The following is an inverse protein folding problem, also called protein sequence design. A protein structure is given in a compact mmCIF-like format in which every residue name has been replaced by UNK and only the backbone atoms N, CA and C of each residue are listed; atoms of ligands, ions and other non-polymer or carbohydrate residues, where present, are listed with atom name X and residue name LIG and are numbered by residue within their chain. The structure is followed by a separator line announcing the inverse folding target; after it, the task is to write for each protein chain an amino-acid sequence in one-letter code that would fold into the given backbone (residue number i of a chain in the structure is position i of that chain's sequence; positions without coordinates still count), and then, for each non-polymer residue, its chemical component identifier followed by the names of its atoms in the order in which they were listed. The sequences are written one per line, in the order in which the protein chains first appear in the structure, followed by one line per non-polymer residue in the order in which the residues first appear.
data_IF_264013824668
#
_entry.id   IF_264013824668
#
_cell.length_a   1.000
_cell.length_b   1.000
_cell.length_c   1.000
_cell.angle_alpha   90.00
_cell.angle_beta   90.00
_cell.angle_gamma   90.00
#
_symmetry.space_group_name_H-M   'P 1'
#
loop_
_entity.id
_entity.type
_entity.pdbx_description
1 polymer ?
#
# COMPACT_ATOMS: atom_id res chain seq x y z
N UNK A 1 32.92 9.87 -64.31
CA UNK A 1 33.65 8.96 -63.57
C UNK A 1 33.92 9.57 -62.05
N UNK A 2 33.08 11.07 -61.50
CA UNK A 2 33.29 11.34 -60.61
C UNK A 2 32.68 10.33 -58.78
N UNK A 3 30.83 10.15 -59.52
CA UNK A 3 30.26 9.73 -58.67
C UNK A 3 30.50 8.04 -58.13
N UNK A 4 31.32 7.14 -58.69
CA UNK A 4 31.49 6.24 -58.16
C UNK A 4 32.55 6.10 -56.79
N UNK A 5 33.48 7.20 -57.11
CA UNK A 5 34.84 6.92 -55.54
C UNK A 5 33.70 7.93 -54.57
N UNK A 6 32.84 8.86 -54.34
CA UNK A 6 31.95 9.63 -53.31
C UNK A 6 31.35 7.97 -53.15
N UNK A 7 30.72 7.07 -53.25
CA UNK A 7 29.99 6.16 -53.01
C UNK A 7 31.09 5.05 -52.27
N UNK A 8 32.00 5.34 -52.90
CA UNK A 8 32.90 3.58 -52.58
C UNK A 8 33.69 4.72 -51.05
N UNK A 9 33.64 5.85 -51.20
CA UNK A 9 34.22 6.64 -49.77
C UNK A 9 33.40 6.43 -48.83
N UNK A 10 31.87 6.54 -48.98
CA UNK A 10 30.71 6.78 -48.19
C UNK A 10 30.34 5.26 -47.63
N UNK A 11 30.76 4.20 -48.40
CA UNK A 11 30.68 2.71 -48.28
C UNK A 11 31.46 2.39 -47.13
N UNK A 12 32.27 2.95 -47.21
CA UNK A 12 33.75 2.51 -46.37
C UNK A 12 33.81 3.49 -45.10
N UNK A 13 33.56 4.45 -44.89
CA UNK A 13 32.80 5.38 -43.84
C UNK A 13 32.05 4.70 -43.07
N UNK A 14 31.05 4.16 -43.40
CA UNK A 14 29.76 3.36 -42.99
C UNK A 14 30.43 2.30 -42.37
N UNK A 15 30.96 0.89 -42.89
CA UNK A 15 31.69 -0.13 -42.43
C UNK A 15 32.86 0.42 -41.59
N UNK A 16 33.23 1.68 -41.44
CA UNK A 16 33.84 1.78 -40.29
C UNK A 16 33.25 2.40 -38.77
N UNK A 17 32.03 2.90 -39.36
CA UNK A 17 31.22 3.22 -38.05
C UNK A 17 30.65 1.98 -37.27
N UNK A 18 30.53 1.10 -38.00
CA UNK A 18 29.83 -0.20 -37.68
C UNK A 18 30.91 -1.54 -37.12
N UNK A 19 32.53 -0.76 -37.46
CA UNK A 19 32.82 -2.15 -36.10
C UNK A 19 33.98 -0.81 -35.16
N UNK A 20 33.12 0.50 -34.39
CA UNK A 20 33.58 0.98 -33.53
C UNK A 20 32.28 0.52 -32.35
N UNK A 21 32.04 -0.93 -32.24
CA UNK A 21 30.92 -1.56 -31.12
C UNK A 21 32.04 -2.02 -30.60
N UNK A 22 32.88 -1.67 -29.82
CA UNK A 22 33.76 -2.30 -28.76
C UNK A 22 33.03 -2.58 -28.23
N UNK A 23 32.68 -3.88 -28.62
CA UNK A 23 32.41 -5.18 -27.41
C UNK A 23 33.32 -5.28 -26.11
N UNK A 24 32.54 -4.22 -25.46
CA UNK A 24 33.37 -4.24 -23.81
C UNK A 24 32.78 -6.18 -23.22
N UNK A 25 33.75 -6.84 -23.31
CA UNK A 25 33.40 -8.13 -23.10
C UNK A 25 32.97 -8.02 -21.57
N UNK A 26 32.04 -8.01 -21.48
CA UNK A 26 31.37 -7.62 -19.78
C UNK A 26 32.27 -9.26 -19.17
N UNK A 27 33.09 -8.83 -17.91
CA UNK A 27 33.37 -9.89 -17.51
C UNK A 27 32.46 -10.77 -16.51
N UNK A 28 32.61 -12.06 -16.35
CA UNK A 28 31.85 -13.16 -16.19
C UNK A 28 32.07 -12.67 -14.56
N UNK A 29 30.71 -13.12 -13.79
CA UNK A 29 30.36 -12.71 -12.36
C UNK A 29 31.86 -13.50 -11.78
N UNK A 30 32.06 -14.79 -12.19
CA UNK A 30 33.06 -15.43 -11.55
C UNK A 30 34.44 -14.46 -11.38
N UNK A 31 34.64 -14.07 -12.67
CA UNK A 31 36.32 -13.32 -12.83
C UNK A 31 35.83 -11.97 -11.76
N UNK A 32 34.96 -11.40 -12.06
CA UNK A 32 34.43 -10.21 -10.97
C UNK A 32 34.86 -10.70 -9.38
N UNK A 33 34.25 -11.84 -9.05
CA UNK A 33 34.46 -12.31 -7.87
C UNK A 33 36.02 -13.01 -7.26
N UNK A 34 37.10 -13.38 -8.33
CA UNK A 34 38.48 -13.47 -8.17
C UNK A 34 39.05 -12.24 -8.05
N UNK A 35 38.64 -11.16 -8.51
CA UNK A 35 39.39 -10.06 -8.84
C UNK A 35 38.84 -9.32 -7.71
N UNK A 36 38.24 -9.05 -7.21
CA UNK A 36 37.75 -8.80 -5.50
C UNK A 36 38.66 -9.28 -4.10
N UNK A 37 38.44 -10.24 -4.62
CA UNK A 37 39.68 -11.65 -3.40
C UNK A 37 40.85 -11.47 -3.67
N UNK A 38 41.40 -10.75 -4.99
CA UNK A 38 42.61 -10.41 -5.33
C UNK A 38 43.05 -9.49 -4.70
N UNK A 39 42.49 -8.27 -4.82
CA UNK A 39 42.20 -6.77 -4.67
C UNK A 39 42.69 -6.36 -3.21
N UNK A 40 42.04 -7.82 -2.48
CA UNK A 40 41.63 -7.67 -0.78
C UNK A 40 43.02 -8.17 -0.70
N UNK A 41 43.61 -9.51 -0.64
CA UNK A 41 44.84 -9.80 -0.19
C UNK A 41 45.95 -9.14 -0.47
N UNK A 42 46.15 -8.45 -1.63
CA UNK A 42 46.68 -6.59 -2.31
C UNK A 42 46.56 -5.33 -1.18
N UNK A 43 45.75 -6.01 0.04
CA UNK A 43 45.26 -4.55 0.96
C UNK A 43 45.07 -2.97 0.23
N UNK A 44 43.69 -3.42 -0.86
CA UNK A 44 43.32 -2.16 -1.46
C UNK A 44 42.59 -1.97 -0.76
N UNK A 45 42.22 -0.68 -0.26
CA UNK A 45 40.86 -0.24 -0.12
C UNK A 45 39.48 -0.09 -0.96
N UNK A 46 38.51 -0.32 -0.25
CA UNK A 46 37.24 -0.28 -0.73
C UNK A 46 37.02 0.62 -2.34
N UNK A 47 37.59 2.45 -2.02
CA UNK A 47 37.44 2.88 -2.98
C UNK A 47 38.49 2.50 -4.23
N UNK A 48 39.38 1.95 -3.85
CA UNK A 48 40.38 1.63 -4.96
C UNK A 48 39.86 0.65 -5.59
N UNK A 49 39.01 -0.42 -4.51
CA UNK A 49 38.55 -1.52 -5.89
C UNK A 49 37.62 -1.32 -6.21
N UNK A 50 36.48 -0.26 -5.94
CA UNK A 50 35.35 -0.03 -6.96
C UNK A 50 35.99 0.84 -7.97
N UNK A 51 36.82 1.12 -8.07
CA UNK A 51 37.49 2.36 -8.92
C UNK A 51 38.06 1.23 -9.89
N UNK A 52 38.92 0.35 -9.45
CA UNK A 52 39.09 -0.67 -10.48
C UNK A 52 38.23 -1.37 -11.03
N UNK A 53 36.72 -1.61 -10.23
CA UNK A 53 35.80 -2.56 -11.05
C UNK A 53 34.79 -1.64 -12.02
N UNK A 54 34.86 -0.11 -11.39
CA UNK A 54 34.56 0.63 -12.26
C UNK A 54 35.27 0.71 -14.13
N UNK A 55 36.47 0.92 -13.91
CA UNK A 55 37.35 0.84 -15.13
C UNK A 55 37.21 -0.26 -15.66
N UNK A 56 37.07 -1.37 -15.46
CA UNK A 56 36.62 -2.96 -15.78
C UNK A 56 35.29 -2.52 -16.61
N UNK A 57 34.76 -2.21 -16.87
CA UNK A 57 33.40 -1.88 -17.10
C UNK A 57 32.16 -2.79 -16.43
N UNK A 58 32.60 -2.96 -15.14
CA UNK A 58 31.39 -4.33 -14.01
C UNK A 58 30.08 -2.52 -13.55
N UNK A 59 28.95 -3.54 -14.25
CA UNK A 59 28.03 -2.10 -13.89
C UNK A 59 27.48 -2.62 -12.44
N UNK A 60 26.86 -1.89 -11.77
CA UNK A 60 26.21 -1.89 -10.39
C UNK A 60 24.78 -3.18 -10.41
N UNK A 61 24.31 -3.37 -11.41
CA UNK A 61 23.47 -4.25 -11.71
C UNK A 61 24.04 -5.91 -11.94
N UNK A 62 25.38 -6.07 -12.12
CA UNK A 62 26.58 -7.21 -12.42
C UNK A 62 26.26 -7.26 -10.68
N UNK A 63 27.23 -6.08 -10.42
CA UNK A 63 27.64 -6.34 -8.54
C UNK A 63 26.15 -6.89 -7.92
N UNK A 64 25.01 -6.30 -7.87
CA UNK A 64 24.01 -6.65 -6.95
C UNK A 64 23.52 -8.18 -7.26
N UNK A 65 23.64 -8.68 -8.58
CA UNK A 65 23.48 -10.32 -8.93
C UNK A 65 24.58 -11.14 -8.42
N UNK A 66 25.68 -10.55 -8.18
CA UNK A 66 26.52 -11.18 -7.89
C UNK A 66 26.37 -11.46 -6.04
N UNK A 67 25.85 -10.63 -5.23
CA UNK A 67 25.53 -10.23 -3.96
C UNK A 67 24.61 -11.44 -4.02
N UNK A 68 23.02 -11.47 -4.98
CA UNK A 68 21.85 -11.90 -4.10
C UNK A 68 22.78 -13.79 -4.31
N UNK A 69 23.34 -13.82 -5.91
CA UNK A 69 23.83 -15.14 -5.77
C UNK A 69 24.53 -15.89 -4.71
N UNK A 70 25.33 -15.18 -4.14
CA UNK A 70 26.43 -16.01 -3.28
C UNK A 70 25.40 -15.46 -1.91
N UNK A 71 25.09 -14.87 -1.74
CA UNK A 71 24.17 -14.91 -0.37
C UNK A 71 22.67 -16.06 -0.59
N UNK A 72 21.95 -15.91 -1.92
CA UNK A 72 21.48 -17.17 -1.81
C UNK A 72 21.63 -18.76 -2.04
N UNK A 73 23.19 -18.70 -2.13
CA UNK A 73 23.67 -20.45 -1.93
C UNK A 73 23.84 -20.60 -0.56
N UNK A 74 23.95 -19.69 1.12
CA UNK A 74 23.94 -20.18 2.03
C UNK A 74 22.26 -20.79 2.88
N UNK A 75 21.76 -20.94 2.17
CA UNK A 75 20.71 -21.26 2.47
C UNK A 75 19.76 -22.97 2.15
N UNK A 76 20.43 -23.47 1.46
CA UNK A 76 20.32 -25.06 1.26
C UNK A 76 21.27 -25.91 0.86
N UNK A 77 22.29 -26.52 1.89
CA UNK A 77 22.91 -27.12 2.36
C UNK A 77 22.43 -27.64 4.43
N UNK A 78 21.37 -28.39 4.02
CA UNK A 78 21.35 -28.70 5.48
C UNK A 78 20.59 -30.36 5.53
N UNK A 79 20.92 -31.33 5.19
CA UNK A 79 20.18 -32.41 5.45
C UNK A 79 20.81 -33.71 4.44
N UNK A 80 21.48 -34.38 4.83
CA UNK A 80 21.78 -35.48 5.27
C UNK A 80 22.49 -35.93 6.14
N UNK A 81 22.06 -37.64 7.19
CA UNK A 81 22.73 -38.20 7.91
C UNK A 81 23.84 -39.02 7.66
N UNK A 82 24.94 -38.97 8.27
CA UNK A 82 26.18 -40.37 8.57
C UNK A 82 27.11 -39.99 9.08
N UNK A 83 27.73 -40.56 9.92
CA UNK A 83 28.41 -40.67 10.80
C UNK A 83 29.86 -40.66 10.14
N UNK A 84 31.07 -40.67 11.35
CA UNK A 84 32.30 -40.40 10.86
C UNK A 84 33.00 -39.44 11.72
N UNK A 85 33.37 -40.16 12.91
CA UNK A 85 34.55 -39.03 13.37
C UNK A 85 36.16 -38.28 12.39
N UNK A 86 36.39 -37.48 12.73
CA UNK A 86 37.58 -36.80 12.78
C UNK A 86 37.96 -35.26 13.17
N UNK A 87 38.55 -35.16 14.05
CA UNK A 87 39.05 -33.66 14.48
C UNK A 87 39.94 -33.28 13.67
N UNK A 88 39.95 -32.10 13.26
CA UNK A 88 40.96 -30.94 12.71
C UNK A 88 40.09 -29.45 12.80
N UNK A 89 40.58 -29.05 13.83
CA UNK A 89 40.36 -27.50 14.06
C UNK A 89 41.33 -26.70 13.10
N UNK A 90 40.04 -26.46 11.94
CA UNK A 90 41.00 -25.11 11.43
C UNK A 90 40.40 -24.01 11.66
N UNK A 91 40.97 -22.55 12.18
CA UNK A 91 40.31 -21.40 12.76
C UNK A 91 39.96 -20.59 11.22
N UNK A 92 39.07 -20.64 10.56
CA UNK A 92 39.03 -20.04 9.63
C UNK A 92 38.47 -18.62 10.25
N UNK A 93 39.04 -17.21 9.61
CA UNK A 93 38.77 -16.06 10.40
C UNK A 93 37.18 -15.72 9.82
N UNK A 94 36.95 -14.95 10.90
CA UNK A 94 35.25 -14.78 10.15
C UNK A 94 35.01 -13.68 8.85
N UNK A 95 34.17 -14.36 7.78
CA UNK A 95 34.33 -13.52 6.51
C UNK A 95 33.50 -12.18 7.06
N UNK A 96 34.16 -11.10 6.98
CA UNK A 96 33.96 -9.79 7.07
C UNK A 96 33.01 -9.91 5.91
N UNK A 97 31.81 -9.36 5.98
CA UNK A 97 30.82 -8.86 4.98
C UNK A 97 31.03 -7.56 4.66
N UNK A 98 32.00 -7.66 3.34
CA UNK A 98 32.60 -6.30 2.92
C UNK A 98 31.44 -5.42 2.44
N UNK A 99 30.35 -6.28 1.47
CA UNK A 99 29.20 -5.11 1.23
C UNK A 99 28.08 -4.78 2.05
N UNK A 100 28.46 -5.65 3.48
CA UNK A 100 27.93 -4.31 4.52
C UNK A 100 28.41 -3.28 5.10
N UNK A 101 29.73 -3.03 4.61
CA UNK A 101 30.48 -1.51 5.02
C UNK A 101 30.84 -1.48 3.62
N UNK A 102 29.86 -1.30 2.98
CA UNK A 102 30.30 -0.28 1.58
C UNK A 102 28.80 0.33 1.59
N UNK A 103 27.88 0.54 2.43
CA UNK A 103 27.16 1.06 2.89
C UNK A 103 27.00 2.61 3.78
N UNK A 104 28.09 2.72 4.79
CA UNK A 104 27.90 3.45 5.45
C UNK A 104 28.33 5.22 5.40
N UNK A 105 28.44 5.22 4.14
CA UNK A 105 29.33 6.51 3.96
C UNK A 105 28.75 7.48 3.43
N UNK A 106 28.51 6.48 1.95
CA UNK A 106 27.72 7.44 0.55
C UNK A 106 26.02 7.65 1.18
N UNK A 107 25.91 6.42 2.36
CA UNK A 107 24.81 6.58 2.71
C UNK A 107 24.24 7.77 3.66
N UNK A 108 25.38 8.64 3.73
CA UNK A 108 24.51 9.59 4.52
C UNK A 108 24.61 10.71 3.47
N UNK A 109 25.17 11.38 2.58
CA UNK A 109 24.36 11.75 1.07
C UNK A 109 23.34 11.43 0.74
N UNK A 110 23.23 10.15 0.75
CA UNK A 110 21.83 9.37 0.14
C UNK A 110 20.30 9.95 1.29
N UNK A 111 20.98 9.74 2.58
CA UNK A 111 19.92 9.80 3.69
C UNK A 111 19.40 11.16 3.67
N UNK A 112 20.18 12.30 3.11
CA UNK A 112 19.92 13.89 3.72
C UNK A 112 19.67 14.23 2.19
N UNK A 113 19.30 13.65 0.95
CA UNK A 113 19.45 14.00 -0.39
C UNK A 113 17.67 13.90 -0.59
N UNK A 114 17.14 12.58 -0.47
CA UNK A 114 16.01 12.10 -0.93
C UNK A 114 15.08 12.28 0.22
N UNK A 115 15.22 12.27 1.40
CA UNK A 115 14.42 12.02 2.74
C UNK A 115 13.65 10.49 2.93
N UNK A 116 14.39 9.53 1.58
CA UNK A 116 14.10 8.43 2.51
C UNK A 116 15.30 7.54 2.49
N UNK A 117 15.87 6.91 3.69
CA UNK A 117 16.43 5.66 3.52
C UNK A 117 16.34 4.31 2.78
N UNK A 118 17.01 4.16 1.86
CA UNK A 118 16.86 2.64 1.35
C UNK A 118 16.10 1.56 2.17
N UNK A 119 15.02 1.38 1.92
CA UNK A 119 14.36 -0.03 3.04
C UNK A 119 13.91 0.64 4.06
N UNK A 120 14.02 2.09 4.77
CA UNK A 120 12.75 2.43 5.12
C UNK A 120 11.18 2.32 4.69
N UNK A 121 10.41 1.98 5.15
CA UNK A 121 8.94 2.27 4.43
C UNK A 121 8.20 3.28 5.10
N UNK A 122 7.15 3.67 4.78
CA UNK A 122 6.05 5.03 5.39
C UNK A 122 5.24 3.99 5.59
N UNK A 123 4.67 3.92 7.29
CA UNK A 123 3.93 4.28 8.09
C UNK A 123 2.71 3.79 6.94
N UNK A 124 2.03 2.68 6.87
CA UNK A 124 0.50 2.87 6.95
C UNK A 124 0.45 2.31 5.45
N UNK A 125 1.52 2.68 4.33
CA UNK A 125 1.10 2.96 3.38
C UNK A 125 1.05 1.77 2.50
N UNK A 126 1.47 0.35 2.55
CA UNK A 126 1.29 -0.94 2.38
C UNK A 126 0.03 -1.33 2.70
N UNK A 127 -1.36 -0.92 3.13
CA UNK A 127 -2.58 -1.33 3.95
C UNK A 127 -3.64 -1.63 2.39
N UNK A 128 -2.65 -0.57 1.19
CA UNK A 128 -4.34 -0.46 0.32
C UNK A 128 -3.22 -1.33 -0.88
N UNK A 129 -1.90 -1.53 -1.05
CA UNK A 129 -1.05 -2.63 -1.98
C UNK A 129 -0.62 -3.62 -1.79
N UNK A 130 -1.00 -4.33 -0.53
CA UNK A 130 -0.80 -5.78 -0.39
C UNK A 130 -1.64 -6.44 -0.55
N UNK A 131 -1.10 -7.31 -1.57
CA UNK A 131 -2.07 -8.58 -2.81
C UNK A 131 -2.77 -9.41 -1.37
N UNK A 132 -2.21 -9.32 -0.51
CA UNK A 132 -2.71 -10.39 0.50
C UNK A 132 -3.65 -9.97 1.03
N UNK A 133 -4.00 -9.14 1.32
CA UNK A 133 -4.87 -8.15 1.77
C UNK A 133 -6.13 -8.17 0.54
N UNK A 134 -7.75 -8.03 0.77
CA UNK A 134 -8.36 -7.78 -0.20
C UNK A 134 -9.04 -7.21 0.35
N UNK A 135 -9.46 -5.67 -0.47
CA UNK A 135 -10.46 -5.06 0.21
C UNK A 135 -11.79 -5.49 -0.95
N UNK A 136 -11.94 -6.43 -1.85
CA UNK A 136 -13.06 -6.79 -2.38
C UNK A 136 -13.96 -6.64 -1.97
N UNK A 137 -15.24 -5.94 -2.53
CA UNK A 137 -16.56 -5.89 -1.55
C UNK A 137 -17.00 -7.15 -1.90
N UNK A 138 -17.26 -7.86 -0.66
CA UNK A 138 -18.05 -9.23 -0.29
C UNK A 138 -19.70 -8.99 -0.49
N UNK A 139 -19.63 -9.18 -1.56
CA UNK A 139 -21.58 -9.42 -2.05
C UNK A 139 -22.43 -10.63 -1.20
N UNK A 140 -21.49 -11.16 -0.45
CA UNK A 140 -22.17 -12.41 0.57
C UNK A 140 -22.35 -11.94 1.71
N UNK A 141 -22.10 -10.79 1.97
CA UNK A 141 -22.12 -10.34 3.67
C UNK A 141 -23.84 -9.75 3.98
N UNK A 142 -24.19 -10.21 5.03
CA UNK A 142 -25.26 -9.40 5.54
C UNK A 142 -25.96 -8.60 5.35
N UNK A 143 -26.92 -7.85 4.67
CA UNK A 143 -27.43 -6.33 4.33
C UNK A 143 -27.24 -5.37 5.41
N UNK A 144 -26.48 -4.50 5.38
CA UNK A 144 -26.39 -3.69 6.96
C UNK A 144 -27.91 -3.27 7.06
N UNK A 145 -28.06 -2.97 7.99
CA UNK A 145 -29.73 -2.15 8.63
C UNK A 145 -30.09 -1.40 8.54
N UNK A 146 -28.65 -0.15 7.78
CA UNK A 146 -28.56 1.14 7.39
C UNK A 146 -28.78 1.10 5.96
N UNK A 147 -28.88 0.30 5.54
CA UNK A 147 -28.56 0.11 3.98
C UNK A 147 -29.90 0.60 3.78
N UNK A 148 -29.92 1.56 2.33
CA UNK A 148 -31.01 2.37 1.38
C UNK A 148 -30.85 1.40 0.41
N UNK A 149 -32.34 0.73 -0.03
CA UNK A 149 -32.60 0.79 -1.54
C UNK A 149 -32.64 2.03 -2.64
N UNK A 150 -32.43 1.48 -3.37
CA UNK A 150 -32.48 2.46 -4.49
C UNK A 150 -32.66 1.54 -6.13
N UNK A 151 -33.01 2.63 -7.14
CA UNK A 151 -32.81 1.88 -8.28
C UNK A 151 -31.85 1.32 -9.15
N UNK A 152 -31.81 -0.17 -9.54
CA UNK A 152 -31.33 -1.02 -9.98
C UNK A 152 -30.42 -2.00 -8.47
N UNK A 153 -31.01 -2.26 -7.53
CA UNK A 153 -31.34 -2.81 -6.33
C UNK A 153 -31.85 -4.39 -7.00
N UNK A 154 -31.51 -5.28 -6.59
CA UNK A 154 -32.30 -6.56 -6.53
C UNK A 154 -33.33 -7.05 -5.78
N UNK A 155 -34.58 -6.88 -5.50
CA UNK A 155 -35.12 -7.62 -4.22
C UNK A 155 -35.63 -8.88 -4.57
N UNK A 156 -35.20 -9.42 -3.35
CA UNK A 156 -35.78 -11.28 -3.89
C UNK A 156 -37.21 -11.28 -2.27
N UNK A 157 -38.11 -11.79 -2.59
CA UNK A 157 -39.48 -12.36 -1.95
C UNK A 157 -39.33 -13.70 -2.30
N UNK A 158 -39.12 -14.08 -1.11
CA UNK A 158 -39.66 -15.63 -0.80
C UNK A 158 -40.81 -15.62 -0.32
N UNK A 159 -41.89 -16.66 -0.31
CA UNK A 159 -43.07 -17.06 0.03
C UNK A 159 -43.27 -18.39 0.26
N UNK A 160 -43.67 -18.62 1.03
CA UNK A 160 -44.03 -19.98 1.76
C UNK A 160 -44.95 -20.40 2.59
N UNK A 161 -45.13 -21.77 2.87
CA UNK A 161 -46.11 -22.33 3.27
C UNK A 161 -47.51 -22.43 2.63
N UNK A 162 -48.53 -21.84 2.80
CA UNK A 162 -49.98 -22.09 1.72
C UNK A 162 -49.96 -22.34 0.48
N UNK A 163 -48.69 -21.43 0.02
CA UNK A 163 -48.01 -20.99 -1.36
C UNK A 163 -46.40 -20.82 -1.51
N UNK A 164 -46.02 -21.06 -2.18
CA UNK A 164 -44.64 -21.07 -2.76
C UNK A 164 -44.24 -20.44 -3.98
N UNK A 165 -43.93 -19.23 -3.60
CA UNK A 165 -43.13 -18.51 -4.87
C UNK A 165 -41.90 -18.01 -3.99
N UNK A 166 -41.21 -17.59 -5.35
CA UNK A 166 -39.33 -16.83 -5.30
C UNK A 166 -39.53 -15.73 -6.28
N UNK A 167 -39.93 -14.59 -5.84
CA UNK A 167 -39.95 -13.52 -7.02
C UNK A 167 -38.28 -12.69 -6.75
N UNK A 168 -37.72 -12.00 -7.64
CA UNK A 168 -36.86 -11.70 -8.34
C UNK A 168 -36.69 -10.63 -9.00
N UNK A 169 -36.76 -9.12 -8.26
CA UNK A 169 -37.13 -7.81 -9.57
C UNK A 169 -36.25 -6.89 -8.53
N UNK A 170 -35.73 -6.34 -9.89
CA UNK A 170 -34.70 -5.30 -10.22
C UNK A 170 -35.48 -4.14 -9.51
N UNK A 171 -35.06 -3.10 -8.14
CA UNK A 171 -35.84 -1.51 -8.22
C UNK A 171 -35.96 -0.44 -9.86
N UNK A 172 -36.73 0.05 -10.13
CA UNK A 172 -37.23 0.13 -11.62
C UNK A 172 -36.39 1.82 -11.18
N UNK A 173 -36.49 2.24 -12.29
CA UNK A 173 -35.70 3.86 -11.98
C UNK A 173 -36.72 4.74 -11.80
N UNK A 174 -37.85 4.70 -11.35
CA UNK A 174 -39.04 5.03 -10.86
C UNK A 174 -39.13 4.56 -9.47
N UNK A 175 -38.45 3.83 -9.04
CA UNK A 175 -38.19 3.19 -7.48
C UNK A 175 -39.30 2.03 -7.34
N UNK A 176 -39.66 1.28 -8.69
CA UNK A 176 -40.99 0.05 -7.94
C UNK A 176 -40.32 -1.30 -8.38
N UNK A 177 -40.93 -1.74 -7.55
CA UNK A 177 -40.83 -3.22 -8.42
C UNK A 177 -42.11 -3.73 -8.69
N UNK A 178 -42.65 -4.12 -10.18
CA UNK A 178 -43.93 -4.64 -10.55
C UNK A 178 -43.49 -6.45 -9.44
N UNK A 179 -45.02 -6.81 -9.08
CA UNK A 179 -45.31 -7.34 -8.72
C UNK A 179 -46.43 -8.13 -9.59
N UNK A 180 -46.57 -9.03 -9.90
CA UNK A 180 -47.91 -10.40 -10.57
C UNK A 180 -49.07 -9.61 -9.98
N UNK A 181 -49.81 -9.74 -10.23
CA UNK A 181 -51.22 -9.83 -9.86
C UNK A 181 -51.41 -8.32 -8.40
N UNK A 182 -50.53 -7.86 -8.40
CA UNK A 182 -50.47 -6.50 -7.09
C UNK A 182 -50.15 -5.20 -7.89
N UNK A 183 -48.91 -5.36 -8.89
CA UNK A 183 -48.74 -4.07 -9.59
C UNK A 183 -47.47 -3.42 -9.05
N UNK A 184 -47.17 -2.43 -8.97
CA UNK A 184 -45.89 -1.54 -8.61
C UNK A 184 -46.05 -1.65 -7.00
N UNK A 185 -45.09 -1.64 -6.39
CA UNK A 185 -44.40 -1.07 -5.50
C UNK A 185 -43.73 -0.73 -4.99
N UNK A 186 -43.30 0.78 -4.76
CA UNK A 186 -42.61 1.65 -4.14
C UNK A 186 -41.83 1.18 -2.72
N UNK A 187 -40.19 0.46 -3.77
CA UNK A 187 -39.58 1.04 -2.39
C UNK A 187 -38.02 1.76 -2.47
N UNK A 188 -37.97 2.44 -3.53
CA UNK A 188 -37.06 3.50 -3.25
C UNK A 188 -36.40 4.34 -2.06
N UNK A 189 -35.85 4.32 -1.41
CA UNK A 189 -34.82 5.52 -0.01
C UNK A 189 -35.41 4.27 1.41
N UNK A 190 -36.20 3.46 0.98
CA UNK A 190 -36.84 3.06 2.12
C UNK A 190 -35.32 1.73 2.51
N UNK A 191 -35.44 1.42 4.49
CA UNK A 191 -34.90 0.38 4.55
C UNK A 191 -35.14 -1.13 4.03
N UNK A 192 -34.24 -1.89 4.19
CA UNK A 192 -35.16 -3.06 3.86
C UNK A 192 -35.84 -3.78 4.69
N UNK A 193 -35.81 -3.50 5.93
CA UNK A 193 -37.24 -3.47 6.96
C UNK A 193 -38.32 -3.08 6.49
N UNK A 194 -38.62 -1.82 6.34
CA UNK A 194 -39.50 -0.85 5.66
C UNK A 194 -39.63 -1.69 4.45
N UNK A 195 -39.26 -1.92 3.71
CA UNK A 195 -39.69 -2.51 2.02
C UNK A 195 -40.16 -4.04 2.48
N UNK A 196 -39.63 -4.45 3.76
CA UNK A 196 -40.24 -5.66 4.22
C UNK A 196 -41.92 -5.77 4.56
N UNK A 197 -42.37 -4.50 5.19
CA UNK A 197 -43.43 -4.32 5.68
C UNK A 197 -44.59 -3.46 4.48
N UNK A 198 -44.13 -2.88 3.57
CA UNK A 198 -44.57 -2.38 2.56
C UNK A 198 -44.74 -3.93 1.35
N UNK A 199 -44.00 -4.60 1.16
CA UNK A 199 -44.10 -5.74 0.27
C UNK A 199 -45.41 -6.55 1.06
N UNK A 200 -45.17 -6.97 2.38
CA UNK A 200 -46.30 -7.75 3.20
C UNK A 200 -47.60 -6.82 3.19
N UNK A 201 -47.93 -5.49 3.18
CA UNK A 201 -48.93 -5.29 2.93
C UNK A 201 -49.51 -4.83 1.73
N UNK A 202 -48.57 -4.81 0.50
CA UNK A 202 -49.04 -5.22 -0.66
C UNK A 202 -49.66 -6.78 -0.82
N UNK A 203 -48.64 -7.50 -0.73
CA UNK A 203 -49.32 -9.16 -0.77
C UNK A 203 -50.01 -9.43 -0.01
N UNK A 204 -50.66 -8.92 1.02
CA UNK A 204 -51.98 -9.72 1.86
C UNK A 204 -52.77 -9.32 1.13
N UNK A 205 -53.11 -8.52 0.00
CA UNK A 205 -54.23 -8.20 -0.50
C UNK A 205 -54.71 -9.44 -1.65
N UNK A 206 -53.34 -10.40 -2.01
CA UNK A 206 -53.60 -11.69 -2.70
C UNK A 206 -53.71 -12.56 -1.84
N UNK A 207 -52.82 -12.69 -0.77
CA UNK A 207 -52.60 -13.76 0.92
C UNK A 207 -53.44 -13.56 1.67
N UNK A 208 -54.57 -13.29 1.61
CA UNK A 208 -55.19 -13.16 2.50
C UNK A 208 -54.47 -13.87 4.55
N UNK A 209 -54.31 -14.74 4.06
CA UNK A 209 -53.60 -15.31 5.49
C UNK A 209 -52.43 -14.52 6.07
N UNK A 210 -51.67 -14.11 5.23
CA UNK A 210 -50.45 -13.21 6.03
C UNK A 210 -50.74 -12.13 6.85
N UNK A 211 -51.98 -11.86 7.37
CA UNK A 211 -52.20 -11.19 8.28
C UNK A 211 -53.52 -11.56 9.01
N UNK A 212 -53.55 -12.97 9.19
CA UNK A 212 -54.61 -13.40 10.22
C UNK A 212 -53.53 -13.66 11.55
N UNK A 213 -54.78 -14.12 12.42
CA UNK A 213 -54.20 -14.83 13.70
C UNK A 213 -53.43 -15.41 13.74
N UNK A 214 -53.81 -17.04 12.89
CA UNK A 214 -52.76 -17.83 12.45
C UNK A 214 -52.57 -18.34 11.10
N UNK A 215 -50.97 -17.79 10.48
CA UNK A 215 -51.17 -17.11 9.43
C UNK A 215 -50.00 -18.77 8.76
N UNK A 216 -50.92 -18.95 7.95
CA UNK A 216 -50.20 -20.04 6.89
C UNK A 216 -49.46 -19.44 6.00
N UNK A 217 -49.07 -18.80 5.61
CA UNK A 217 -48.32 -18.10 4.88
C UNK A 217 -47.55 -17.17 5.22
N UNK A 218 -46.03 -17.77 4.71
CA UNK A 218 -45.01 -16.14 4.94
C UNK A 218 -43.94 -15.82 4.46
N UNK A 219 -43.39 -14.43 4.27
CA UNK A 219 -42.91 -13.90 3.53
C UNK A 219 -41.47 -13.14 4.05
N UNK A 220 -40.71 -13.59 3.02
CA UNK A 220 -38.86 -12.85 3.40
C UNK A 220 -38.77 -12.14 2.60
N UNK A 221 -38.67 -10.85 2.49
CA UNK A 221 -38.10 -9.88 1.98
C UNK A 221 -35.85 -9.72 2.01
N UNK A 222 -35.50 -10.24 1.02
CA UNK A 222 -33.70 -9.62 1.11
C UNK A 222 -33.45 -9.17 0.14
N UNK A 223 -31.91 -8.63 -0.18
CA UNK A 223 -31.34 -8.12 -0.97
C UNK A 223 -30.84 -8.98 -1.92
N UNK A 224 -30.56 -8.53 -3.02
CA UNK A 224 -30.15 -10.14 -4.21
C UNK A 224 -28.35 -9.04 -4.01
N UNK A 225 -28.76 -8.77 -5.42
CA UNK A 225 -27.63 -8.11 -6.48
C UNK A 225 -27.81 -6.70 -5.73
N UNK A 226 -26.56 -6.30 -5.62
CA UNK A 226 -26.66 -4.13 -5.47
C UNK A 226 -26.44 -3.51 -6.20
N UNK A 227 -26.95 -2.47 -6.62
CA UNK A 227 -26.66 -1.34 -7.67
C UNK A 227 -25.58 -1.10 -7.60
N UNK A 228 -25.12 -0.74 -9.38
CA UNK A 228 -23.51 -0.21 -8.83
C UNK A 228 -23.75 1.73 -8.71
N UNK A 229 -22.40 1.85 -7.78
CA UNK A 229 -22.50 3.66 -7.70
C UNK A 229 -20.79 3.58 -8.28
N UNK A 230 -21.08 5.34 -9.01
CA UNK A 230 -19.58 5.83 -9.52
C UNK A 230 -19.27 7.16 -8.20
N UNK A 231 -18.50 6.59 -8.36
CA UNK A 231 -17.47 7.47 -6.95
C UNK A 231 -15.95 7.87 -7.77
N UNK A 232 -15.83 9.18 -7.25
CA UNK A 232 -14.47 9.77 -8.04
C UNK A 232 -13.34 9.65 -6.67
N UNK A 233 -12.47 9.18 -7.43
CA UNK A 233 -11.35 9.36 -6.37
C UNK A 233 -9.94 10.23 -6.97
N UNK A 234 -9.89 11.20 -6.23
CA UNK A 234 -9.00 12.62 -6.84
C UNK A 234 -7.71 12.89 -5.84
N UNK A 235 -7.15 13.55 -6.45
CA UNK A 235 -5.53 13.91 -5.33
C UNK A 235 -4.41 13.05 -5.54
N UNK A 236 -4.01 12.80 -4.36
CA UNK A 236 -2.55 11.88 -4.36
C UNK A 236 -3.16 10.69 -4.19
N UNK A 237 -3.36 9.91 -5.19
CA UNK A 237 -3.97 8.34 -5.12
C UNK A 237 -3.04 7.99 -6.35
N UNK A 238 -2.16 6.75 -6.45
CA UNK A 238 -1.84 5.92 -7.15
C UNK A 238 -2.54 5.96 -8.77
N UNK A 239 -3.83 5.80 -8.79
CA UNK A 239 -4.49 6.07 -9.97
C UNK A 239 -6.02 6.86 -9.43
N UNK A 240 -5.77 8.41 -10.58
CA UNK A 240 -7.24 8.97 -9.69
C UNK A 240 -8.26 8.94 -11.16
N UNK A 241 -9.28 8.83 -10.87
CA UNK A 241 -10.05 8.53 -11.72
C UNK A 241 -11.71 8.28 -11.17
N UNK A 242 -12.40 8.13 -11.92
CA UNK A 242 -13.96 7.64 -11.66
C UNK A 242 -14.42 6.02 -11.79
N UNK A 243 -14.57 5.42 -10.32
CA UNK A 243 -14.10 4.25 -10.19
C UNK A 243 -16.33 3.96 -10.08
N UNK A 244 -16.29 2.04 -10.62
CA UNK A 244 -17.85 2.23 -10.37
C UNK A 244 -17.64 0.63 -9.48
N UNK A 245 -18.36 0.80 -8.34
CA UNK A 245 -18.20 -0.21 -7.54
C UNK A 245 -19.63 -0.28 -6.89
N UNK A 246 -19.77 -1.79 -6.31
CA UNK A 246 -20.95 -1.84 -5.47
C UNK A 246 -21.25 -1.07 -4.97
N UNK A 247 -23.14 -0.56 -4.60
CA UNK A 247 -23.70 0.56 -3.84
C UNK A 247 -22.71 -0.07 -1.73
N UNK A 248 -22.60 -1.70 -1.69
CA UNK A 248 -21.84 -1.58 -0.30
C UNK A 248 -20.80 -1.44 -0.26
N UNK A 249 -19.88 -0.77 -1.54
CA UNK A 249 -18.50 -0.05 -1.38
C UNK A 249 -18.29 1.08 0.03
N UNK A 250 -16.93 1.01 0.18
CA UNK A 250 -16.17 1.76 1.40
C UNK A 250 -15.76 2.55 0.77
N UNK A 251 -14.84 3.77 1.84
CA UNK A 251 -13.88 4.08 1.66
C UNK A 251 -12.37 3.22 1.00
N UNK A 252 -12.37 2.40 1.71
CA UNK A 252 -11.65 1.81 1.76
C UNK A 252 -11.32 0.89 0.05
N UNK A 253 -12.49 0.07 0.10
CA UNK A 253 -12.50 -0.44 -1.29
C UNK A 253 -12.39 0.80 -2.15
N UNK A 254 -12.78 1.92 -2.25
CA UNK A 254 -12.36 2.99 -3.27
C UNK A 254 -10.75 3.13 -3.41
N UNK A 255 -10.40 3.33 -2.09
CA UNK A 255 -8.96 3.52 -2.37
C UNK A 255 -7.91 2.77 -2.55
N UNK A 256 -8.42 1.44 -2.00
CA UNK A 256 -7.73 -0.17 -2.86
C UNK A 256 -7.75 0.11 -4.44
N UNK A 257 -9.00 0.12 -4.93
CA UNK A 257 -9.14 -0.07 -6.71
C UNK A 257 -8.69 1.38 -7.03
N UNK A 258 -7.96 1.95 -6.20
CA UNK A 258 -7.22 3.59 -6.69
C UNK A 258 -5.69 3.09 -6.99
N UNK A 259 -5.78 1.72 -6.34
CA UNK A 259 -3.98 1.14 -6.35
C UNK A 259 -3.34 2.12 -5.12
N UNK A 260 -4.22 2.66 -4.00
CA UNK A 260 -3.91 3.03 -2.68
C UNK A 260 -3.19 4.94 -3.08
N UNK A 261 -2.93 5.04 -1.91
CA UNK A 261 -2.00 6.61 -1.82
C UNK A 261 -0.97 6.69 -2.33
N UNK A 262 -0.86 7.51 -3.08
CA UNK A 262 0.23 7.77 -3.83
C UNK A 262 1.63 8.48 -3.14
N UNK A 263 2.69 8.37 -3.99
CA UNK A 263 3.79 9.08 -2.78
C UNK A 263 4.18 9.94 -2.43
N UNK A 264 3.24 11.07 -2.62
CA UNK A 264 3.06 12.14 -1.89
C UNK A 264 2.29 12.35 -1.26
N UNK A 265 0.68 11.47 -1.26
CA UNK A 265 -0.68 11.31 -0.86
C UNK A 265 0.03 11.31 0.87
N UNK A 266 -1.25 11.69 1.73
CA UNK A 266 -1.65 11.57 2.96
C UNK A 266 -2.52 10.70 3.31
N UNK A 267 -1.72 9.67 4.05
CA UNK A 267 -2.60 8.46 5.03
C UNK A 267 -3.50 9.53 5.78
N UNK A 268 -3.38 10.43 6.49
CA UNK A 268 -4.01 11.50 7.65
C UNK A 268 -4.78 12.16 6.90
N UNK A 269 -5.25 12.56 6.05
CA UNK A 269 -5.66 14.18 5.61
C UNK A 269 -6.50 13.08 3.83
N UNK A 270 -7.70 12.59 4.19
CA UNK A 270 -8.44 11.75 3.37
C UNK A 270 -9.95 12.10 3.24
N UNK A 271 -10.52 13.60 2.44
CA UNK A 271 -11.83 13.60 2.55
C UNK A 271 -12.63 12.94 1.85
N UNK A 272 -13.99 12.63 2.46
CA UNK A 272 -15.12 12.71 1.12
C UNK A 272 -15.98 13.25 1.30
N UNK A 273 -16.63 13.66 -0.06
CA UNK A 273 -17.15 15.27 -0.16
C UNK A 273 -18.57 14.17 -0.99
N UNK A 274 -19.59 14.71 -0.62
CA UNK A 274 -21.37 14.47 -1.06
C UNK A 274 -21.51 15.69 -1.55
N UNK A 275 -22.00 16.22 -2.46
CA UNK A 275 -23.01 17.17 -3.07
C UNK A 275 -22.52 18.40 -2.31
N UNK A 276 -20.86 18.53 -2.69
CA UNK A 276 -19.98 19.72 -2.42
C UNK A 276 -19.87 20.39 -0.45
N UNK A 277 -20.20 19.20 0.13
CA UNK A 277 -20.05 18.68 1.28
C UNK A 277 -19.37 17.82 1.84
N UNK A 278 -18.41 18.29 3.03
CA UNK A 278 -17.39 17.29 3.75
C UNK A 278 -17.96 16.37 4.48
N UNK A 279 -18.60 15.19 4.02
CA UNK A 279 -19.03 14.15 4.89
C UNK A 279 -18.20 13.22 5.99
N UNK A 280 -16.96 13.51 5.57
CA UNK A 280 -15.81 12.57 6.63
C UNK A 280 -14.67 13.08 6.01
N UNK A 281 -13.82 13.45 7.21
CA UNK A 281 -12.40 13.22 6.97
C UNK A 281 -11.64 11.87 7.88
N UNK A 282 -10.82 11.21 7.38
CA UNK A 282 -10.29 10.18 7.91
C UNK A 282 -8.95 9.88 8.06
N UNK A 283 -8.41 10.16 9.20
CA UNK A 283 -7.10 9.47 9.38
C UNK A 283 -6.39 8.62 9.75
N UNK A 284 -6.14 7.67 8.54
CA UNK A 284 -5.73 6.46 8.51
C UNK A 284 -4.85 5.56 9.85
N UNK A 285 -4.10 6.46 10.09
CA UNK A 285 -3.21 5.99 11.66
C UNK A 285 -4.50 5.85 12.64
N UNK A 286 -5.79 6.18 13.14
CA UNK A 286 -6.15 6.11 13.67
C UNK A 286 -6.72 4.83 13.49
N UNK A 287 -7.23 4.41 12.27
CA UNK A 287 -7.60 3.12 11.96
C UNK A 287 -6.74 1.90 12.44
N UNK A 288 -5.27 2.19 11.85
CA UNK A 288 -4.41 1.59 12.00
C UNK A 288 -3.69 0.86 13.38
N UNK A 289 -3.99 2.43 14.28
CA UNK A 289 -3.23 2.25 15.45
C UNK A 289 -4.59 2.27 16.68
N UNK A 290 -5.50 2.86 16.59
CA UNK A 290 -6.60 2.84 17.40
C UNK A 290 -7.78 1.65 17.28
N UNK A 291 -8.01 1.28 16.16
CA UNK A 291 -8.37 0.02 15.96
C UNK A 291 -9.98 0.79 15.51
N UNK A 292 -10.05 2.32 14.81
CA UNK A 292 -11.19 3.15 14.55
C UNK A 292 -12.10 2.49 13.17
N UNK A 293 -12.63 1.52 13.19
CA UNK A 293 -13.29 0.65 12.05
C UNK A 293 -14.89 1.90 11.75
N UNK A 294 -15.01 2.70 12.57
CA UNK A 294 -16.45 3.59 12.21
C UNK A 294 -15.40 4.59 11.28
N UNK A 295 -13.74 4.95 11.01
CA UNK A 295 -13.47 5.82 9.61
C UNK A 295 -14.06 5.34 8.21
N UNK A 296 -13.97 3.95 8.33
CA UNK A 296 -14.80 3.25 7.14
C UNK A 296 -15.68 3.27 6.40
N UNK A 297 -16.33 4.50 6.06
CA UNK A 297 -17.60 4.42 5.63
C UNK A 297 -17.97 4.45 4.31
N UNK A 298 -19.24 4.35 4.43
CA UNK A 298 -20.11 3.61 3.38
C UNK A 298 -20.26 4.63 2.34
N UNK A 299 -19.60 4.56 0.97
CA UNK A 299 -20.13 5.35 -0.37
C UNK A 299 -21.16 5.53 -1.32
N UNK A 300 -21.55 6.32 -1.63
CA UNK A 300 -22.65 6.92 -2.41
C UNK A 300 -22.44 7.45 -3.90
N UNK A 301 -23.58 7.33 -4.62
CA UNK A 301 -23.46 7.37 -6.09
C UNK A 301 -22.80 9.28 -6.18
N UNK A 302 -22.59 9.55 -6.91
CA UNK A 302 -21.15 10.97 -7.13
C UNK A 302 -20.59 11.53 -5.85
N UNK A 303 -20.34 10.60 -4.82
CA UNK A 303 -19.09 10.98 -3.78
C UNK A 303 -17.89 10.95 -4.14
N UNK A 304 -16.95 11.74 -3.70
CA UNK A 304 -15.76 12.48 -4.28
C UNK A 304 -14.99 12.63 -3.62
N UNK A 305 -14.02 10.82 -3.26
CA UNK A 305 -12.73 10.68 -2.40
C UNK A 305 -11.52 11.76 -2.96
N UNK A 306 -11.05 12.97 -1.82
CA UNK A 306 -10.00 12.87 -1.91
C UNK A 306 -8.88 12.95 -1.71
N UNK A 307 -7.81 13.13 -1.64
CA UNK A 307 -6.46 12.77 -0.84
C UNK A 307 -5.64 14.00 -1.09
N UNK A 308 -5.23 14.67 -0.17
CA UNK A 308 -4.33 15.84 -0.27
C UNK A 308 -2.85 14.84 -0.20
N UNK A 309 -1.75 16.31 -0.58
CA UNK A 309 -0.33 15.91 -0.18
C UNK A 309 -0.37 15.89 1.67
N UNK A 310 0.92 15.00 1.67
CA UNK A 310 0.98 14.93 3.09
C UNK A 310 1.96 16.55 3.85
N UNK A 311 1.37 16.41 4.96
CA UNK A 311 2.60 17.87 5.43
C UNK A 311 3.78 18.00 5.55
N UNK A 312 4.07 16.71 7.02
CA UNK A 312 5.33 16.51 7.23
C UNK A 312 5.92 15.03 7.32
N UNK A 313 6.61 14.21 6.79
CA UNK A 313 7.78 13.03 6.62
C UNK A 313 9.10 12.96 7.47
N UNK A 314 8.63 12.47 8.62
CA UNK A 314 9.58 12.14 9.54
C UNK A 314 9.96 10.81 9.90
N UNK A 315 11.39 10.37 9.44
CA UNK A 315 12.15 9.47 9.93
C UNK A 315 12.28 8.52 11.07
N UNK A 316 12.27 7.78 11.92
CA UNK A 316 12.25 7.59 13.18
C UNK A 316 13.19 6.39 13.09
N UNK A 317 14.27 5.83 13.21
CA UNK A 317 15.46 5.34 13.03
C UNK A 317 16.16 4.53 15.04
N UNK A 318 16.79 3.49 14.64
CA UNK A 318 17.61 3.20 15.98
C UNK A 318 16.62 2.20 16.95
N UNK A 319 16.53 1.83 18.07
CA UNK A 319 16.26 1.59 19.06
C UNK A 319 14.97 1.53 19.85
N UNK A 320 14.16 1.65 18.92
CA UNK A 320 12.73 1.92 18.52
C UNK A 320 11.55 0.63 18.26
N UNK A 321 10.81 0.10 18.50
CA UNK A 321 9.90 -1.31 18.35
C UNK A 321 9.72 -1.20 17.27
N UNK A 322 9.04 0.19 15.87
CA UNK A 322 9.11 0.06 14.55
C UNK A 322 9.26 1.41 14.26
N UNK A 323 10.92 1.13 13.70
CA UNK A 323 11.56 1.82 13.16
C UNK A 323 11.26 1.86 11.38
N UNK A 324 10.38 3.55 11.14
CA UNK A 324 10.41 3.69 9.61
C UNK A 324 9.73 4.96 9.27
N UNK A 325 9.34 5.63 8.64
CA UNK A 325 8.76 7.04 8.04
C UNK A 325 7.68 7.32 8.32
N UNK A 326 7.11 8.18 9.10
CA UNK A 326 5.96 8.65 9.63
C UNK A 326 5.50 9.47 9.27
N UNK A 327 4.01 10.23 8.48
CA UNK A 327 3.60 11.44 8.21
C UNK A 327 2.72 11.64 9.84
N UNK A 328 3.52 12.66 10.33
CA UNK A 328 3.45 13.58 11.54
C UNK A 328 2.33 15.25 10.47
N UNK A 329 1.62 15.48 11.64
CA UNK A 329 0.51 16.50 11.85
C UNK A 329 1.39 17.52 12.54
N UNK A 330 1.12 19.20 12.08
CA UNK A 330 2.15 19.85 12.25
C UNK A 330 1.89 20.34 14.18
N UNK A 331 0.78 19.77 14.53
CA UNK A 331 0.74 19.97 16.30
C UNK A 331 1.12 18.74 17.12
N UNK A 332 1.95 17.83 16.14
CA UNK A 332 2.63 16.15 17.07
C UNK A 332 4.08 16.58 17.21
N UNK A 333 4.34 15.78 17.95
CA UNK A 333 5.45 15.96 18.96
C UNK A 333 6.30 14.57 18.21
N UNK A 334 7.83 14.76 19.13
CA UNK A 334 8.34 13.47 19.19
C UNK A 334 7.44 12.02 20.10
N UNK A 335 6.99 12.78 21.29
CA UNK A 335 6.06 11.53 22.16
C UNK A 335 5.39 11.53 21.10
N UNK A 336 4.32 11.40 20.57
CA UNK A 336 3.38 11.14 19.42
C UNK A 336 3.98 10.60 18.61
N UNK A 337 5.05 10.82 17.91
CA UNK A 337 5.62 9.85 16.99
C UNK A 337 6.09 8.51 17.75
N UNK A 338 7.18 8.80 18.59
CA UNK A 338 7.48 7.31 19.48
C UNK A 338 6.02 6.22 20.22
N UNK A 339 4.90 6.84 20.09
CA UNK A 339 3.57 6.19 20.11
C UNK A 339 3.96 5.66 19.13
N UNK A 340 3.78 5.99 18.25
CA UNK A 340 3.44 5.44 16.80
C UNK A 340 4.32 4.36 16.27
N UNK A 341 5.64 4.49 16.70
CA UNK A 341 6.48 3.76 16.72
C UNK A 341 6.05 2.52 17.59
N UNK A 342 5.21 2.81 18.66
CA UNK A 342 5.18 1.53 19.52
C UNK A 342 6.29 1.64 20.98
N UNK A 343 7.13 2.76 21.15
CA UNK A 343 7.82 2.78 22.12
C UNK A 343 9.20 2.46 22.06
N UNK A 344 9.60 2.52 22.90
CA UNK A 344 11.27 1.68 22.78
C UNK A 344 11.42 0.65 22.46
N UNK A 345 12.54 -0.38 22.60
CA UNK A 345 13.01 -1.43 22.61
C UNK A 345 13.61 -1.90 23.99
N UNK A 346 13.78 -2.76 25.03
CA UNK A 346 14.41 -3.03 25.84
C UNK A 346 15.71 -2.48 26.20
N UNK A 347 16.10 -2.76 25.31
CA UNK A 347 17.72 -1.74 25.77
C UNK A 347 18.12 -0.68 24.59
N UNK A 348 17.07 0.41 24.95
CA UNK A 348 16.80 1.49 24.58
C UNK A 348 17.60 2.36 25.22
N UNK A 349 18.18 3.46 25.26
CA UNK A 349 18.56 4.81 25.71
C UNK A 349 17.30 5.56 25.99
N UNK A 350 16.48 5.70 27.18
CA UNK A 350 15.27 6.03 26.92
C UNK A 350 15.34 7.55 27.13
N UNK A 351 16.05 7.93 27.81
CA UNK A 351 15.94 9.38 28.29
C UNK A 351 16.33 10.47 26.94
N UNK A 352 16.83 10.30 26.21
CA UNK A 352 16.68 11.18 25.22
C UNK A 352 16.90 10.56 24.09
N UNK A 353 16.08 11.70 22.81
CA UNK A 353 16.31 11.16 21.60
C UNK A 353 17.80 12.08 20.80
N UNK A 354 17.80 11.65 19.49
CA UNK A 354 18.55 12.81 18.89
C UNK A 354 17.59 13.58 17.26
N UNK A 355 17.30 14.45 16.95
CA UNK A 355 16.76 15.01 16.36
C UNK A 355 17.66 15.62 15.33
N UNK A 356 18.14 15.35 13.84
CA UNK A 356 18.61 16.03 13.25
C UNK A 356 17.76 16.76 12.09
N UNK A 357 17.89 18.17 12.10
CA UNK A 357 16.94 19.00 11.18
C UNK A 357 17.98 19.90 10.23
N UNK A 358 17.44 19.70 9.17
CA UNK A 358 18.00 20.78 8.35
C UNK A 358 17.48 22.15 8.19
N UNK A 359 18.43 23.43 8.43
CA UNK A 359 17.75 24.67 8.73
C UNK A 359 18.58 25.19 7.28
N UNK A 360 18.01 25.67 6.25
CA UNK A 360 18.68 26.01 5.25
C UNK A 360 19.93 25.36 4.52
N UNK A 361 21.42 25.85 4.80
CA UNK A 361 22.27 24.65 3.96
C UNK A 361 22.85 24.09 5.32
N UNK A 362 22.24 24.04 6.41
CA UNK A 362 23.10 23.62 7.94
C UNK A 362 22.16 22.85 8.69
N UNK A 363 22.75 21.66 9.16
CA UNK A 363 22.13 20.42 9.86
C UNK A 363 22.09 21.23 11.10
N UNK A 364 21.38 21.56 11.60
CA UNK A 364 20.80 21.05 13.48
C UNK A 364 20.63 19.99 14.61
N UNK A 365 21.49 19.33 15.00
CA UNK A 365 21.21 18.44 16.30
C UNK A 365 20.72 19.07 17.11
N UNK A 366 19.35 18.33 17.27
CA UNK A 366 19.10 18.67 19.22
C UNK A 366 18.74 17.54 19.90
N UNK A 367 19.71 17.15 21.36
CA UNK A 367 19.00 16.22 22.01
C UNK A 367 18.06 16.31 22.99
N UNK A 368 16.93 15.81 22.47
CA UNK A 368 15.58 15.82 23.03
C UNK A 368 15.50 14.76 24.32
N UNK A 369 15.56 15.51 25.18
CA UNK A 369 15.43 15.17 26.74
C UNK A 369 13.68 14.49 27.16
N UNK A 370 13.69 13.02 27.54
CA UNK A 370 12.26 12.95 28.14
C UNK A 370 11.34 13.75 28.36
N UNK A 371 11.87 14.53 29.19
CA UNK A 371 10.77 15.61 29.87
C UNK A 371 10.50 16.81 28.75
N UNK A 372 11.03 16.27 27.54
CA UNK A 372 10.69 17.43 26.50
C UNK A 372 9.74 16.37 25.22
N UNK A 373 9.92 15.60 25.62
CA UNK A 373 9.29 14.56 24.09
C UNK A 373 7.83 15.38 23.84
N UNK A 374 6.86 15.89 24.82
CA UNK A 374 5.62 16.35 24.93
C UNK A 374 5.30 17.53 24.28
N UNK A 375 6.37 18.31 24.10
CA UNK A 375 6.62 19.66 23.83
C UNK A 375 6.98 20.05 22.85
N UNK A 376 8.29 19.05 21.85
CA UNK A 376 9.19 18.92 20.77
C UNK A 376 8.39 19.32 19.72
N UNK A 377 7.94 19.93 19.03
CA UNK A 377 7.33 19.88 17.40
C UNK A 377 8.31 19.30 16.19
N UNK A 378 7.86 18.29 15.51
CA UNK A 378 8.35 17.92 14.54
C UNK A 378 8.21 18.79 13.25
N UNK A 379 8.99 18.48 12.30
CA UNK A 379 8.73 19.35 11.15
C UNK A 379 9.47 18.48 9.72
N UNK A 380 9.07 18.81 9.07
CA UNK A 380 8.81 17.71 7.31
C UNK A 380 10.72 17.59 7.22
N UNK A 381 11.08 16.25 6.85
CA UNK A 381 12.03 15.87 6.83
C UNK A 381 13.16 15.49 7.89
N UNK A 382 12.96 15.79 9.53
CA UNK A 382 13.66 15.18 10.43
C UNK A 382 14.05 14.03 10.68
N UNK A 383 14.80 13.81 10.81
CA UNK A 383 15.61 12.48 11.62
C UNK A 383 15.74 12.00 12.63
N UNK A 384 14.79 10.69 13.18
CA UNK A 384 15.42 11.16 14.91
C UNK A 384 15.83 9.35 15.05
N UNK A 385 17.31 9.24 15.49
CA UNK A 385 17.78 8.51 16.27
C UNK A 385 17.57 8.34 17.52
N UNK A 386 17.19 6.93 18.12
CA UNK A 386 17.36 6.77 19.67
C UNK A 386 18.37 5.60 19.30
#
# INVERSE_FOLDING_TARGET
MNNKIKVKKLFLLILFVQFISVAFAQMSDDQVVAMVKEAQNQGKTQQQIIMMLGQKGVTQEQLIRIKNNYTGKKSTAGEQTGNGMSRLRQENPPAVNILDSLNLEEDKELLFSKGSVPGIRIFGRDIFNNKQLTFEPNLNIATPENYVLGPGDEIIVDIWGGSVKTIRQYIAPDGNITIEEIGPVYLNGLKIEEAYQRVKNALSQVYASLNSDQPDTFIKVSLGNVRSIRVNVMGEVAMPGTYTLPSLATLFHALYNAGGVGEIGSMRNITVNRKGKVVADVDVYDYLLKGRSDLDISLNDGDVVLVAPYANLVSLTGKVKRPMIYEMKDTETVGDLLEYAGGFKGDAYKNAVRVIRKSGREYQVHNVEEGEFKNFPLVDGDFISV
#
